data_IF_726154247025
#
_entry.id   IF_726154247025
#
_cell.length_a   1.000
_cell.length_b   1.000
_cell.length_c   1.000
_cell.angle_alpha   90.00
_cell.angle_beta   90.00
_cell.angle_gamma   90.00
#
_symmetry.space_group_name_H-M   'P 1'
#
loop_
_entity.id
_entity.type
_entity.pdbx_description
1 polymer ?
#
# COMPACT_ATOMS: atom_id res chain seq x y z
N UNK A 1 39.54 -29.65 -12.17
CA UNK A 1 38.75 -29.21 -10.95
C UNK A 1 38.88 -28.10 -10.44
N UNK A 2 37.30 -27.30 -11.51
CA UNK A 2 36.87 -26.04 -11.49
C UNK A 2 36.33 -26.11 -10.08
N UNK A 3 36.57 -25.15 -8.88
CA UNK A 3 35.22 -24.94 -8.06
C UNK A 3 33.85 -24.36 -8.45
N UNK A 4 32.85 -25.22 -7.40
CA UNK A 4 31.92 -24.82 -7.29
C UNK A 4 31.65 -23.91 -6.51
N UNK A 5 32.61 -23.50 -5.85
CA UNK A 5 32.07 -22.45 -4.62
C UNK A 5 32.37 -21.09 -5.07
N UNK A 6 31.70 -19.82 -5.68
CA UNK A 6 31.56 -18.49 -5.61
C UNK A 6 30.63 -17.83 -6.16
N UNK A 7 28.76 -18.76 -6.33
CA UNK A 7 27.70 -18.21 -6.63
C UNK A 7 27.63 -17.53 -5.47
N UNK A 8 28.11 -16.17 -4.57
CA UNK A 8 26.84 -15.76 -3.78
C UNK A 8 25.90 -14.87 -4.43
N UNK A 9 24.61 -15.80 -3.58
CA UNK A 9 23.07 -15.25 -3.88
C UNK A 9 23.33 -13.55 -3.96
N UNK A 10 22.74 -13.48 -5.05
CA UNK A 10 22.43 -11.85 -5.38
C UNK A 10 21.78 -10.88 -3.73
N UNK A 11 22.14 -10.01 -3.72
CA UNK A 11 21.83 -8.89 -2.58
C UNK A 11 20.89 -8.09 -2.63
N UNK A 12 19.46 -8.26 -2.92
CA UNK A 12 18.93 -6.80 -2.99
C UNK A 12 19.14 -5.51 -2.25
N UNK A 13 19.79 -4.49 -3.38
CA UNK A 13 19.82 -3.44 -3.42
C UNK A 13 18.54 -2.55 -3.30
N UNK A 14 19.20 -1.00 -2.19
CA UNK A 14 18.01 0.22 -1.96
C UNK A 14 17.67 0.29 -3.37
N UNK A 15 18.48 0.46 -4.70
CA UNK A 15 18.10 0.52 -5.83
C UNK A 15 18.13 -0.11 -6.76
N UNK A 16 17.01 -0.48 -7.94
CA UNK A 16 17.46 -1.02 -8.79
C UNK A 16 17.24 -2.36 -9.38
N UNK A 17 17.08 -3.32 -7.75
CA UNK A 17 16.67 -4.13 -7.73
C UNK A 17 15.37 -4.72 -8.07
N UNK A 18 15.00 -5.85 -9.32
CA UNK A 18 13.77 -6.48 -9.32
C UNK A 18 13.49 -7.52 -8.23
N UNK A 19 12.87 -7.32 -7.53
CA UNK A 19 12.03 -8.65 -6.64
C UNK A 19 10.63 -8.82 -6.98
N UNK A 20 10.77 -10.24 -6.61
CA UNK A 20 9.22 -11.17 -6.61
C UNK A 20 8.83 -11.41 -5.56
N UNK A 21 7.88 -11.19 -4.27
CA UNK A 21 7.53 -11.80 -3.04
C UNK A 21 6.25 -12.66 -3.13
N UNK A 22 6.03 -13.23 -2.05
CA UNK A 22 4.92 -14.23 -2.15
C UNK A 22 4.95 -13.54 -0.40
N UNK A 23 3.82 -12.84 -0.12
CA UNK A 23 3.36 -12.43 1.07
C UNK A 23 1.89 -12.27 1.40
N UNK A 24 2.03 -12.49 2.67
CA UNK A 24 0.59 -12.06 3.26
C UNK A 24 0.67 -11.04 4.55
N UNK A 25 -0.75 -9.98 4.65
CA UNK A 25 -0.48 -9.28 5.52
C UNK A 25 -1.53 -8.73 6.45
N UNK A 26 -1.16 -8.26 7.48
CA UNK A 26 -2.44 -8.00 8.64
C UNK A 26 -2.55 -7.01 9.34
N UNK A 27 -2.94 -6.07 10.04
CA UNK A 27 -3.18 -5.28 10.97
C UNK A 27 -2.82 -5.92 12.29
N UNK A 28 -1.48 -5.22 12.42
CA UNK A 28 -1.00 -5.87 14.28
C UNK A 28 -2.73 -5.17 15.36
N UNK A 29 -2.47 -6.25 15.81
CA UNK A 29 -3.73 -6.07 17.25
C UNK A 29 -4.70 -5.56 16.50
N UNK A 30 -5.05 -5.13 15.08
CA UNK A 30 -6.65 -4.95 14.58
C UNK A 30 -7.20 -5.94 14.37
N UNK A 31 -8.68 -5.57 13.56
CA UNK A 31 -9.28 -6.01 12.29
C UNK A 31 -8.21 -7.42 11.40
N UNK A 32 -9.02 -8.58 10.89
CA UNK A 32 -8.24 -9.19 9.79
C UNK A 32 -8.42 -8.54 8.27
N UNK A 33 -7.88 -8.16 7.86
CA UNK A 33 -8.18 -7.92 5.97
C UNK A 33 -8.40 -8.98 5.69
N UNK A 34 -9.48 -8.68 4.58
CA UNK A 34 -10.31 -9.31 3.62
C UNK A 34 -8.77 -10.34 3.11
N UNK A 35 -8.52 -11.24 2.67
CA UNK A 35 -7.57 -11.99 2.42
C UNK A 35 -6.42 -12.00 2.92
N UNK A 36 -6.04 -11.45 4.00
CA UNK A 36 -4.96 -11.74 4.82
C UNK A 36 -4.79 -12.72 5.59
N UNK A 37 -5.63 -13.89 5.10
CA UNK A 37 -5.04 -15.47 4.90
C UNK A 37 -4.62 -16.07 3.45
N UNK A 38 -4.80 -15.43 2.57
CA UNK A 38 -4.29 -15.66 1.58
C UNK A 38 -2.76 -15.35 1.35
N UNK A 39 -2.04 -15.71 0.44
CA UNK A 39 -0.63 -15.53 -0.16
C UNK A 39 -0.84 -14.95 -1.64
N UNK A 40 -0.25 -13.61 -1.25
CA UNK A 40 -1.06 -12.83 -2.79
C UNK A 40 1.22 -12.64 -3.00
N UNK A 41 1.29 -12.65 -4.02
CA UNK A 41 2.37 -12.38 -5.20
C UNK A 41 2.34 -11.23 -5.85
N UNK A 42 3.28 -10.40 -5.62
CA UNK A 42 3.93 -8.99 -5.79
C UNK A 42 5.15 -8.90 -6.53
N UNK A 43 5.52 -8.38 -7.74
CA UNK A 43 6.27 -7.91 -8.18
C UNK A 43 6.91 -6.36 -7.96
N UNK A 44 8.01 -5.83 -7.54
CA UNK A 44 8.22 -4.71 -7.55
C UNK A 44 9.91 -4.77 -7.86
N UNK A 45 10.38 -3.12 -8.02
CA UNK A 45 11.58 -3.05 -8.18
C UNK A 45 12.06 -1.57 -6.93
N UNK A 46 13.13 -2.03 -6.42
CA UNK A 46 13.38 -1.14 -5.17
C UNK A 46 14.42 0.43 -6.09
N UNK A 47 13.53 1.29 -5.11
CA UNK A 47 14.55 2.64 -5.15
C UNK A 47 13.04 3.40 -5.87
N UNK A 48 11.97 2.93 -6.06
CA UNK A 48 10.28 3.49 -7.26
C UNK A 48 9.49 3.78 -6.21
N UNK A 49 9.59 3.55 -5.10
CA UNK A 49 8.41 3.47 -3.99
C UNK A 49 7.12 2.86 -4.46
N UNK A 50 7.16 1.80 -5.30
CA UNK A 50 6.35 0.41 -5.45
C UNK A 50 5.44 0.22 -4.05
N UNK A 51 6.38 0.50 -3.11
CA UNK A 51 5.91 -0.62 -1.81
C UNK A 51 6.05 0.50 -0.57
N UNK A 52 5.13 0.20 0.52
CA UNK A 52 5.41 0.95 1.38
C UNK A 52 6.92 0.98 2.06
N UNK A 53 7.41 1.87 2.36
CA UNK A 53 9.11 2.69 2.75
C UNK A 53 9.82 1.03 3.91
N UNK A 54 8.67 1.03 4.85
CA UNK A 54 9.33 -0.20 5.65
C UNK A 54 8.68 -1.27 5.30
N UNK A 55 8.51 -1.75 4.29
CA UNK A 55 8.22 -3.15 3.46
C UNK A 55 9.38 -3.24 2.42
N UNK A 56 10.17 -2.02 1.84
CA UNK A 56 11.37 -1.60 1.15
C UNK A 56 12.47 -1.99 1.77
N UNK A 57 13.28 -1.43 2.94
CA UNK A 57 13.91 -1.28 3.95
C UNK A 57 13.98 -2.56 4.64
N UNK A 58 13.34 -3.43 4.31
CA UNK A 58 13.39 -4.87 5.03
C UNK A 58 13.86 -5.76 4.04
N UNK A 59 13.80 -5.49 2.57
CA UNK A 59 13.99 -6.05 1.65
C UNK A 59 15.55 -6.43 1.26
N UNK A 60 15.89 -4.86 1.64
CA UNK A 60 17.56 -4.73 1.25
C UNK A 60 18.80 -5.32 2.04
N UNK A 61 19.02 -6.44 1.30
CA UNK A 61 20.65 -7.09 1.74
C UNK A 61 19.85 -8.31 1.92
N UNK A 62 18.76 -8.43 1.40
CA UNK A 62 18.32 -9.85 1.79
C UNK A 62 18.10 -10.73 0.73
N UNK A 63 18.21 -11.96 0.14
CA UNK A 63 18.59 -12.90 -0.63
C UNK A 63 17.72 -14.07 -1.31
N UNK A 64 17.11 -14.17 -2.50
CA UNK A 64 16.41 -15.47 -2.38
C UNK A 64 16.38 -16.62 -2.13
N UNK A 65 14.83 -17.31 -1.79
CA UNK A 65 14.14 -17.76 -0.79
C UNK A 65 14.21 -17.41 0.70
N UNK A 66 14.68 -16.54 0.79
CA UNK A 66 14.60 -15.91 2.55
C UNK A 66 12.71 -15.88 2.72
N UNK A 67 12.44 -16.17 3.73
CA UNK A 67 11.52 -15.85 5.13
C UNK A 67 11.67 -14.95 5.61
N UNK A 68 10.46 -13.50 5.89
CA UNK A 68 10.63 -12.98 6.49
C UNK A 68 9.20 -12.93 7.19
N UNK A 69 9.52 -12.29 8.46
CA UNK A 69 8.37 -12.13 9.55
C UNK A 69 8.39 -11.03 10.40
N UNK A 70 8.33 -9.41 9.85
CA UNK A 70 8.21 -8.62 11.00
C UNK A 70 7.11 -7.86 10.89
N UNK A 71 6.87 -6.43 11.54
CA UNK A 71 5.78 -5.54 11.43
C UNK A 71 6.82 -4.13 11.16
N UNK A 72 5.91 -3.56 10.51
CA UNK A 72 6.02 -2.08 9.73
C UNK A 72 5.25 -1.01 11.08
N UNK A 73 6.10 -0.25 11.78
CA UNK A 73 5.01 0.80 12.19
C UNK A 73 4.45 1.82 11.01
N UNK A 74 3.17 2.25 11.80
CA UNK A 74 2.69 3.07 10.94
C UNK A 74 3.22 4.11 10.40
N UNK A 75 3.68 4.93 10.62
CA UNK A 75 4.60 6.23 9.55
C UNK A 75 5.84 5.33 8.72
N UNK A 76 6.20 4.35 8.94
CA UNK A 76 6.66 3.75 7.72
C UNK A 76 5.62 2.73 6.88
N UNK A 77 4.41 2.80 6.80
CA UNK A 77 3.21 1.86 6.32
C UNK A 77 2.87 3.45 5.35
N UNK A 78 1.33 3.40 5.55
CA UNK A 78 0.78 4.25 5.36
C UNK A 78 0.65 5.56 6.01
N UNK A 79 1.39 6.02 6.65
CA UNK A 79 1.23 7.27 7.78
C UNK A 79 0.61 6.98 9.22
N UNK A 80 1.10 8.02 9.77
CA UNK A 80 -0.08 8.22 11.08
C UNK A 80 -1.05 8.93 10.34
N UNK A 81 -2.03 8.47 11.64
CA UNK A 81 -3.85 9.10 11.16
C UNK A 81 -3.28 10.47 11.86
N UNK A 82 -4.15 12.09 10.81
CA UNK A 82 -4.01 12.92 10.94
C UNK A 82 -5.58 13.20 11.33
N UNK A 83 -5.79 13.68 12.19
CA UNK A 83 -7.58 14.32 12.52
C UNK A 83 -8.07 15.42 12.01
N UNK A 84 -6.61 16.38 11.61
CA UNK A 84 -6.84 17.57 11.12
C UNK A 84 -7.60 16.99 9.37
N UNK A 85 -7.62 15.52 8.98
CA UNK A 85 -7.71 15.06 7.60
C UNK A 85 -9.29 14.35 7.97
N UNK A 86 -9.57 14.96 8.95
CA UNK A 86 -11.36 14.81 9.13
C UNK A 86 -12.10 16.22 9.12
N UNK A 87 -12.89 16.13 8.03
CA UNK A 87 -14.28 17.03 7.79
C UNK A 87 -15.48 16.81 8.23
N UNK A 88 -16.03 17.81 8.84
CA UNK A 88 -17.44 17.82 9.06
C UNK A 88 -18.07 18.74 7.01
N UNK A 89 -18.48 18.43 6.31
CA UNK A 89 -19.45 18.35 4.52
C UNK A 89 -20.75 18.61 5.04
N UNK A 90 -21.53 19.46 4.53
CA UNK A 90 -22.36 19.53 3.93
C UNK A 90 -22.81 18.48 3.40
N UNK A 91 -24.10 17.71 2.94
CA UNK A 91 -24.26 16.46 2.56
C UNK A 91 -24.31 17.13 0.80
N UNK A 92 -25.15 18.27 0.70
CA UNK A 92 -25.36 19.01 -0.77
C UNK A 92 -23.83 19.08 -1.51
N UNK A 93 -23.28 19.03 -1.25
CA UNK A 93 -21.22 19.32 -1.60
C UNK A 93 -21.20 17.87 -2.12
N UNK A 94 -22.07 17.05 -2.25
CA UNK A 94 -21.85 15.29 -2.79
C UNK A 94 -22.82 15.22 -3.81
N UNK A 95 -22.77 14.52 -4.98
CA UNK A 95 -23.77 14.30 -6.01
C UNK A 95 -23.80 12.41 -5.58
N UNK A 96 -24.97 12.45 -4.54
CA UNK A 96 -25.44 10.96 -4.81
C UNK A 96 -26.33 10.52 -6.14
N UNK A 97 -26.50 9.47 -5.87
CA UNK A 97 -27.40 8.22 -7.11
C UNK A 97 -28.82 8.88 -6.46
N UNK A 98 -29.62 8.87 -7.05
CA UNK A 98 -31.30 9.01 -6.72
C UNK A 98 -31.26 7.76 -6.03
N UNK A 99 -31.38 7.82 -4.63
CA UNK A 99 -31.94 7.19 -3.76
C UNK A 99 -31.21 5.96 -2.85
N UNK A 100 -29.55 7.06 -3.02
CA UNK A 100 -28.87 6.65 -2.34
C UNK A 100 -28.77 7.23 -1.19
N UNK A 101 -28.21 6.72 0.12
CA UNK A 101 -28.24 7.97 1.31
C UNK A 101 -26.69 7.14 1.88
N UNK A 102 -25.66 8.12 1.92
CA UNK A 102 -24.76 8.14 3.02
C UNK A 102 -24.40 7.32 3.93
N UNK A 103 -23.97 6.55 4.28
CA UNK A 103 -23.77 5.65 5.95
C UNK A 103 -22.16 5.42 5.84
N UNK A 104 -21.82 5.40 7.52
CA UNK A 104 -20.95 5.23 7.72
C UNK A 104 -20.17 3.98 7.00
N UNK A 105 -18.57 3.96 6.82
CA UNK A 105 -17.91 3.33 6.56
C UNK A 105 -18.15 3.49 4.60
N UNK A 106 -18.88 4.28 4.03
CA UNK A 106 -18.96 4.19 2.66
C UNK A 106 -17.98 5.12 1.78
N UNK A 107 -17.43 4.18 0.91
CA UNK A 107 -16.20 5.39 0.32
C UNK A 107 -17.04 6.08 -1.04
N UNK A 108 -16.45 7.03 -1.13
CA UNK A 108 -17.02 8.18 -1.62
C UNK A 108 -15.56 8.61 -2.85
N UNK A 109 -16.01 8.04 -4.46
CA UNK A 109 -14.25 8.88 -4.95
C UNK A 109 -14.71 10.01 -5.42
N UNK A 110 -13.88 10.98 -5.14
CA UNK A 110 -13.07 12.63 -5.07
C UNK A 110 -12.61 12.55 -5.90
N UNK A 111 -12.69 13.90 -6.96
CA UNK A 111 -11.79 14.69 -8.03
C UNK A 111 -10.65 15.10 -6.93
N UNK A 112 -9.75 15.14 -6.94
CA UNK A 112 -8.29 15.66 -6.58
C UNK A 112 -8.37 16.26 -8.07
N UNK A 113 -7.91 18.04 -7.06
CA UNK A 113 -7.80 19.03 -8.43
C UNK A 113 -6.46 19.34 -9.09
N UNK A 114 -5.81 18.56 -8.26
CA UNK A 114 -3.77 18.03 -8.63
C UNK A 114 -4.28 16.99 -8.85
N UNK A 115 -3.12 16.32 -9.83
CA UNK A 115 -2.71 15.35 -11.36
C UNK A 115 -2.68 14.20 -10.63
N UNK A 116 -2.80 14.33 -9.15
CA UNK A 116 -3.46 13.21 -8.76
C UNK A 116 -4.24 11.70 -8.76
N UNK A 117 -4.81 11.94 -9.78
CA UNK A 117 -6.16 10.83 -9.85
C UNK A 117 -6.91 11.04 -9.05
N UNK A 118 -7.85 10.26 -9.80
CA UNK A 118 -9.19 9.85 -8.83
C UNK A 118 -8.49 9.30 -7.27
N UNK A 119 -8.81 10.03 -6.31
CA UNK A 119 -9.03 9.47 -4.84
C UNK A 119 -10.32 9.02 -4.09
N UNK A 120 -10.43 8.46 -3.04
CA UNK A 120 -11.63 7.88 -2.09
C UNK A 120 -11.66 8.64 -0.90
N UNK A 121 -12.14 8.68 -0.61
CA UNK A 121 -12.53 9.34 0.98
C UNK A 121 -13.49 8.39 1.82
N UNK A 122 -13.16 8.26 2.97
CA UNK A 122 -14.58 7.56 3.64
C UNK A 122 -15.41 8.48 4.63
N UNK A 123 -16.59 7.77 3.96
CA UNK A 123 -17.53 8.64 5.19
C UNK A 123 -17.29 7.84 6.94
N UNK A 124 -17.14 8.59 7.94
CA UNK A 124 -17.10 8.24 9.24
C UNK A 124 -18.21 8.15 10.03
N UNK A 125 -19.01 9.24 9.71
CA UNK A 125 -20.12 9.35 10.57
C UNK A 125 -21.26 10.06 9.73
N UNK A 126 -22.82 9.76 9.79
CA UNK A 126 -23.38 10.64 9.23
C UNK A 126 -24.42 11.71 10.45
N UNK A 127 -24.48 12.81 10.05
CA UNK A 127 -25.06 13.67 10.95
C UNK A 127 -26.73 14.49 10.49
N UNK A 128 -27.09 15.24 11.19
CA UNK A 128 -28.19 16.16 10.80
C UNK A 128 -28.00 17.03 10.01
N UNK A 129 -26.05 17.74 10.53
CA UNK A 129 -26.31 18.70 9.60
C UNK A 129 -24.54 18.81 8.58
N UNK A 130 -25.13 17.18 8.47
CA UNK A 130 -23.52 16.84 7.60
C UNK A 130 -23.31 15.47 7.87
N UNK A 131 -22.18 15.23 6.84
CA UNK A 131 -21.27 13.82 7.01
C UNK A 131 -19.92 13.69 7.19
N UNK A 132 -19.24 13.83 8.07
CA UNK A 132 -18.09 13.15 8.56
C UNK A 132 -17.41 12.82 7.60
N UNK A 133 -16.03 13.15 6.79
CA UNK A 133 -15.18 12.84 5.90
C UNK A 133 -14.01 12.17 6.74
N UNK A 134 -13.42 11.41 5.92
CA UNK A 134 -12.26 11.37 6.32
C UNK A 134 -10.79 10.80 5.04
N UNK A 135 -10.10 12.17 5.51
CA UNK A 135 -9.10 12.07 3.90
C UNK A 135 -7.92 11.27 4.24
N UNK A 136 -7.82 10.53 5.62
CA UNK A 136 -6.79 9.11 5.71
C UNK A 136 -6.61 8.58 4.98
N UNK A 137 -5.99 8.16 4.36
CA UNK A 137 -5.72 6.64 4.14
C UNK A 137 -6.41 5.45 4.61
N UNK A 138 -7.64 4.60 4.48
CA UNK A 138 -8.08 3.33 5.35
C UNK A 138 -7.23 2.89 6.64
N UNK A 139 -6.03 2.65 6.09
CA UNK A 139 -4.63 1.65 6.83
C UNK A 139 -3.84 2.98 7.71
N UNK A 140 -4.44 4.13 8.33
CA UNK A 140 -3.14 5.20 8.42
C UNK A 140 -3.44 5.11 9.72
N UNK A 141 -2.73 5.15 10.34
CA UNK A 141 -2.39 4.56 12.01
C UNK A 141 -2.04 2.99 12.71
N UNK A 142 -2.30 2.38 11.69
CA UNK A 142 -2.29 0.95 11.87
C UNK A 142 -1.16 0.60 11.53
N UNK A 143 -0.17 -0.47 12.46
CA UNK A 143 0.57 -1.11 11.60
C UNK A 143 0.88 -2.31 11.64
N UNK A 144 1.70 -2.23 10.35
CA UNK A 144 1.14 -3.71 9.64
C UNK A 144 2.40 -5.16 9.86
N UNK A 145 1.73 -5.86 9.93
CA UNK A 145 2.60 -7.17 9.89
C UNK A 145 2.35 -8.10 8.58
N UNK A 146 4.03 -8.19 8.51
CA UNK A 146 4.17 -8.95 7.13
C UNK A 146 4.97 -10.42 7.29
N UNK A 147 4.20 -11.25 6.87
CA UNK A 147 5.30 -12.43 6.55
C UNK A 147 5.42 -13.03 4.65
N UNK A 148 6.42 -12.59 4.48
CA UNK A 148 6.47 -13.02 3.42
C UNK A 148 7.88 -14.05 2.84
N UNK A 149 8.13 -14.41 1.49
CA UNK A 149 9.32 -14.95 1.06
C UNK A 149 9.58 -14.27 -0.28
N UNK A 150 10.77 -14.37 -0.61
CA UNK A 150 11.47 -13.86 -1.70
C UNK A 150 11.77 -14.97 -2.72
N UNK A 151 10.58 -14.59 -3.61
CA UNK A 151 10.58 -15.75 -4.59
C UNK A 151 12.01 -15.56 -5.47
N UNK A 152 11.94 -14.37 -6.12
CA UNK A 152 13.08 -14.28 -6.93
C UNK A 152 13.86 -12.48 -6.51
N UNK A 153 15.35 -12.78 -6.58
CA UNK A 153 15.66 -11.50 -6.63
C UNK A 153 17.11 -11.48 -7.57
N UNK A 154 17.51 -10.14 -8.45
CA UNK A 154 18.09 -10.36 -9.44
C UNK A 154 18.24 -8.24 -9.63
N UNK A 155 19.09 -8.21 -10.09
CA UNK A 155 19.23 -6.30 -10.87
C UNK A 155 18.03 -6.30 -11.08
N UNK A 156 17.69 -5.47 -11.67
CA UNK A 156 16.21 -5.36 -12.17
C UNK A 156 16.78 -4.82 -14.09
N UNK A 157 15.69 -5.31 -15.29
CA UNK A 157 16.27 -4.71 -16.30
C UNK A 157 15.23 -3.69 -16.59
N UNK A 158 15.35 -3.02 -17.98
CA UNK A 158 14.98 -1.47 -18.39
C UNK A 158 13.20 -1.84 -18.56
N UNK A 159 13.01 -3.62 -18.47
CA UNK A 159 11.71 -4.24 -19.01
C UNK A 159 10.89 -4.18 -17.82
N UNK A 160 11.78 -4.29 -16.51
CA UNK A 160 10.94 -4.41 -15.38
C UNK A 160 10.33 -3.00 -14.86
N UNK A 161 10.88 -2.03 -15.59
CA UNK A 161 10.30 -0.69 -15.04
C UNK A 161 9.42 0.01 -15.79
N UNK A 162 8.29 0.12 -15.47
CA UNK A 162 7.29 0.64 -16.11
C UNK A 162 7.08 2.22 -16.78
N UNK A 163 7.23 2.96 -18.33
CA UNK A 163 7.79 4.03 -18.62
C UNK A 163 6.92 5.20 -17.67
N UNK A 164 5.79 4.68 -16.70
CA UNK A 164 5.14 5.84 -15.99
C UNK A 164 6.23 5.85 -14.88
N UNK A 165 6.77 4.34 -14.28
CA UNK A 165 7.49 4.84 -12.78
C UNK A 165 8.72 5.22 -13.11
N UNK A 166 9.51 5.40 -14.33
CA UNK A 166 10.52 6.41 -14.20
C UNK A 166 9.84 7.99 -14.64
N UNK A 167 8.97 8.29 -14.60
CA UNK A 167 8.30 9.62 -14.64
C UNK A 167 8.29 10.00 -13.08
N UNK A 168 7.81 9.26 -12.24
CA UNK A 168 7.89 9.01 -10.92
C UNK A 168 9.01 9.51 -9.71
N UNK A 169 10.31 8.67 -10.88
CA UNK A 169 11.21 8.86 -10.02
C UNK A 169 12.42 10.40 -9.55
N UNK A 170 11.99 10.93 -10.39
CA UNK A 170 11.95 12.59 -10.01
C UNK A 170 10.82 13.27 -9.14
N UNK A 171 9.71 13.11 -9.18
CA UNK A 171 9.07 13.91 -8.17
C UNK A 171 8.64 12.71 -7.65
N UNK A 172 9.25 13.90 -5.87
CA UNK A 172 8.57 13.45 -4.35
C UNK A 172 7.06 12.79 -4.38
N UNK A 173 6.04 12.21 -5.32
CA UNK A 173 4.43 12.18 -4.95
C UNK A 173 4.91 10.48 -5.23
N UNK A 174 4.23 9.99 -4.11
CA UNK A 174 3.61 8.23 -3.52
C UNK A 174 2.76 8.35 -4.69
N UNK A 175 3.84 6.63 -5.64
CA UNK A 175 3.08 6.02 -6.36
C UNK A 175 1.95 5.13 -5.93
N UNK A 176 0.65 5.62 -6.69
CA UNK A 176 -0.69 4.78 -5.92
C UNK A 176 -0.60 3.07 -6.61
N UNK A 177 0.19 2.87 -7.07
CA UNK A 177 0.12 1.10 -7.44
C UNK A 177 -0.15 0.37 -6.45
N UNK A 178 -0.61 0.79 -5.31
CA UNK A 178 -0.88 -0.25 -4.27
C UNK A 178 -1.54 -1.41 -4.59
N UNK A 179 -1.63 -2.84 -4.75
CA UNK A 179 -2.34 -3.72 -5.23
C UNK A 179 -4.46 -3.38 -5.02
N UNK A 180 -4.84 -2.94 -5.77
CA UNK A 180 -6.75 -3.18 -5.81
C UNK A 180 -7.03 -3.77 -5.29
N UNK A 181 -7.95 -3.12 -4.30
CA UNK A 181 -9.09 -3.64 -3.19
C UNK A 181 -8.73 -4.33 -1.91
N UNK A 182 -8.48 -3.78 -1.23
CA UNK A 182 -8.50 -4.00 0.20
C UNK A 182 -10.38 -3.70 0.48
N UNK A 183 -11.21 -4.87 0.13
CA UNK A 183 -11.97 -4.31 0.76
C UNK A 183 -12.25 -4.61 1.93
N UNK A 184 -13.08 -3.89 2.80
CA UNK A 184 -13.16 -4.16 4.81
C UNK A 184 -14.42 -5.44 4.62
N UNK A 185 -14.12 -6.56 4.91
CA UNK A 185 -14.85 -7.57 5.16
C UNK A 185 -16.08 -7.15 6.47
N UNK A 186 -17.26 -6.99 5.87
CA UNK A 186 -18.96 -7.44 7.05
C UNK A 186 -18.46 -8.34 7.25
N UNK A 187 -18.92 -8.69 8.23
CA UNK A 187 -18.74 -9.99 9.73
C UNK A 187 -20.62 -9.79 9.35
N UNK A 188 -21.21 -11.02 8.75
CA UNK A 188 -22.41 -11.16 8.89
C UNK A 188 -23.02 -12.11 10.10
#
# INVERSE_FOLDING_TARGET
>A
MNSLSDFEPYKIQDSGSYVKIRYRVRIVGGPSLKGALELETMDLVTGYGHVIPGLEKRLVGETNGRKLTFDVPAEDAFGVRDEKMVFLKKIEEFHFPPGMKPFPGMEIPVLCNDDEGPGSVTIKDVREDGIVIDFNHALAGFPLGYELEIIEARPSRQSDVCAEWDKKADDDSQCSCLPHEIVLGEDS
#
